data_IF_180800802244
#
_entry.id   IF_180800802244
#
_cell.length_a   1.000
_cell.length_b   1.000
_cell.length_c   1.000
_cell.angle_alpha   90.00
_cell.angle_beta   90.00
_cell.angle_gamma   90.00
#
_symmetry.space_group_name_H-M   'P 1'
#
loop_
_entity.id
_entity.type
_entity.pdbx_description
1 polymer ?
#
# COMPACT_ATOMS: atom_id res chain seq x y z
N UNK A 1 -41.40 32.71 -57.98
CA UNK A 1 -42.06 32.01 -56.88
C UNK A 1 -42.03 30.57 -57.20
N UNK A 2 -41.81 30.16 -56.05
CA UNK A 2 -41.07 28.10 -56.22
C UNK A 2 -39.69 28.25 -56.60
N UNK A 3 -39.36 27.37 -55.90
CA UNK A 3 -37.96 26.44 -55.84
C UNK A 3 -37.69 25.14 -55.55
N UNK A 4 -36.82 24.68 -56.18
CA UNK A 4 -35.55 22.88 -55.61
C UNK A 4 -35.23 22.99 -56.35
N UNK A 5 -33.55 22.94 -56.00
CA UNK A 5 -32.89 21.77 -55.30
C UNK A 5 -32.88 20.42 -55.98
N UNK A 6 -31.86 19.61 -56.70
CA UNK A 6 -30.35 19.36 -56.26
C UNK A 6 -29.40 19.94 -57.44
N UNK A 7 -28.37 19.19 -57.43
CA UNK A 7 -27.10 18.46 -56.31
C UNK A 7 -25.75 19.07 -56.92
N UNK A 8 -24.73 19.06 -55.95
CA UNK A 8 -23.40 19.32 -56.21
C UNK A 8 -22.41 18.12 -56.02
N UNK A 9 -21.17 17.28 -56.31
CA UNK A 9 -20.76 16.15 -56.72
C UNK A 9 -20.23 16.04 -55.20
N UNK A 10 -20.16 15.02 -54.43
CA UNK A 10 -19.35 14.63 -53.12
C UNK A 10 -18.56 14.53 -54.20
N UNK A 11 -17.28 14.61 -53.81
CA UNK A 11 -15.82 14.23 -53.46
C UNK A 11 -15.61 13.53 -52.20
N UNK A 12 -15.11 12.15 -52.89
CA UNK A 12 -14.85 11.06 -51.40
C UNK A 12 -13.34 11.54 -51.10
N UNK A 13 -13.07 12.41 -49.66
CA UNK A 13 -11.91 12.47 -48.92
C UNK A 13 -11.66 11.38 -48.57
N UNK A 14 -10.68 10.76 -48.85
CA UNK A 14 -10.34 9.11 -48.24
C UNK A 14 -9.40 9.70 -46.82
N UNK A 15 -9.86 9.63 -45.73
CA UNK A 15 -9.45 9.92 -44.24
C UNK A 15 -8.45 8.52 -43.98
N UNK A 16 -7.17 8.58 -44.33
CA UNK A 16 -6.25 7.86 -43.60
C UNK A 16 -6.81 8.00 -41.87
N UNK A 17 -7.30 7.45 -41.10
CA UNK A 17 -7.17 7.39 -39.96
C UNK A 17 -6.14 6.31 -39.72
N UNK A 18 -5.10 7.06 -38.87
CA UNK A 18 -4.11 6.77 -38.14
C UNK A 18 -4.61 6.49 -36.78
N UNK A 19 -4.89 4.90 -36.94
CA UNK A 19 -5.15 4.44 -35.93
C UNK A 19 -3.58 4.23 -34.98
N UNK A 20 -3.58 4.98 -34.02
CA UNK A 20 -2.62 5.71 -33.22
C UNK A 20 -3.13 4.32 -32.12
N UNK A 21 -2.33 3.81 -32.37
CA UNK A 21 -2.40 2.09 -31.39
C UNK A 21 -1.48 2.72 -30.27
N UNK A 22 -2.32 2.82 -28.61
CA UNK A 22 -1.38 3.30 -27.60
C UNK A 22 -0.49 2.33 -27.46
N UNK A 23 1.02 3.04 -27.59
CA UNK A 23 2.10 1.98 -27.00
C UNK A 23 2.42 2.00 -25.77
N UNK A 24 1.49 1.46 -25.16
CA UNK A 24 1.15 1.21 -23.97
C UNK A 24 2.81 0.34 -23.22
N UNK A 25 3.85 1.91 -22.47
CA UNK A 25 5.25 1.17 -21.94
C UNK A 25 5.14 -0.30 -21.52
N UNK A 26 5.98 -1.16 -21.41
CA UNK A 26 5.75 -2.15 -20.51
C UNK A 26 6.25 -1.83 -19.89
N UNK A 27 5.66 -2.51 -18.36
CA UNK A 27 5.95 -1.37 -17.07
C UNK A 27 7.20 -2.84 -16.98
N UNK A 28 8.61 -2.47 -16.13
CA UNK A 28 9.44 -3.44 -15.49
C UNK A 28 9.03 -4.24 -13.90
N UNK A 29 7.94 -5.01 -14.76
CA UNK A 29 7.39 -5.39 -13.22
C UNK A 29 8.10 -7.22 -12.80
N UNK A 30 9.01 -7.64 -13.75
CA UNK A 30 9.71 -8.72 -13.79
C UNK A 30 10.98 -8.56 -13.08
N UNK A 31 11.66 -9.52 -12.88
CA UNK A 31 12.83 -9.44 -12.03
C UNK A 31 13.78 -10.42 -12.85
N UNK A 32 14.40 -10.66 -13.67
CA UNK A 32 15.68 -11.45 -14.01
C UNK A 32 16.98 -11.17 -13.65
N UNK A 33 17.46 -12.88 -13.09
CA UNK A 33 17.90 -12.84 -11.62
C UNK A 33 19.23 -13.73 -12.38
N UNK A 34 20.32 -13.31 -11.78
CA UNK A 34 21.91 -13.93 -12.11
C UNK A 34 22.35 -14.39 -11.52
N UNK A 35 23.46 -15.66 -11.29
CA UNK A 35 23.52 -16.35 -10.58
C UNK A 35 25.36 -15.71 -10.82
N UNK A 36 25.70 -15.47 -9.34
CA UNK A 36 26.89 -14.88 -8.84
C UNK A 36 27.54 -15.74 -7.93
N UNK A 37 28.76 -14.50 -7.69
CA UNK A 37 29.44 -15.07 -6.11
C UNK A 37 29.83 -13.37 -5.92
N UNK A 38 29.92 -13.59 -4.21
CA UNK A 38 29.87 -12.30 -3.40
C UNK A 38 31.00 -13.16 -2.63
N UNK A 39 31.94 -11.69 -2.58
CA UNK A 39 32.94 -11.78 -1.54
C UNK A 39 32.59 -11.99 -0.27
N UNK A 40 31.60 -11.14 -0.01
CA UNK A 40 30.75 -11.02 1.45
C UNK A 40 30.40 -12.13 1.63
N UNK A 41 31.49 -12.86 2.98
CA UNK A 41 30.57 -14.29 3.75
C UNK A 41 29.76 -13.93 5.39
N UNK A 42 28.78 -13.74 4.81
CA UNK A 42 27.96 -14.17 6.04
C UNK A 42 27.60 -15.22 6.96
N UNK A 43 27.10 -15.25 8.01
CA UNK A 43 26.78 -16.05 9.01
C UNK A 43 26.28 -15.53 9.79
N UNK A 44 25.04 -15.42 10.36
CA UNK A 44 24.16 -15.66 11.43
C UNK A 44 22.54 -15.74 11.20
N UNK A 45 22.04 -15.44 11.98
CA UNK A 45 20.31 -15.54 12.48
C UNK A 45 19.69 -14.51 11.59
N UNK A 46 18.91 -14.14 11.32
CA UNK A 46 17.62 -13.07 10.62
C UNK A 46 16.68 -13.41 10.93
N UNK A 47 15.82 -12.79 11.78
CA UNK A 47 14.15 -13.26 11.73
C UNK A 47 13.74 -12.49 10.35
N UNK A 48 12.77 -13.45 9.38
CA UNK A 48 11.98 -12.75 8.57
C UNK A 48 10.67 -12.89 8.26
N UNK A 49 9.84 -11.74 8.77
CA UNK A 49 8.66 -11.40 8.70
C UNK A 49 8.02 -11.41 7.01
N UNK A 50 7.07 -11.54 7.09
CA UNK A 50 5.53 -11.27 6.22
C UNK A 50 4.48 -11.25 6.32
N UNK A 51 3.70 -10.24 6.17
CA UNK A 51 2.60 -9.80 6.21
C UNK A 51 1.62 -11.32 5.62
N UNK A 52 1.96 -12.22 4.84
CA UNK A 52 1.04 -13.09 4.31
C UNK A 52 0.95 -14.36 5.05
N UNK A 53 2.92 -15.00 5.36
CA UNK A 53 2.97 -16.04 6.25
C UNK A 53 3.49 -15.79 7.97
N UNK A 54 3.55 -14.38 8.52
CA UNK A 54 3.91 -14.44 9.58
C UNK A 54 5.41 -14.43 9.64
N UNK A 55 6.31 -14.69 10.99
CA UNK A 55 7.43 -14.59 11.60
C UNK A 55 8.07 -15.97 11.68
N UNK A 56 8.92 -16.00 10.51
CA UNK A 56 9.58 -16.95 10.39
C UNK A 56 11.79 -16.60 11.19
N UNK A 57 11.38 -17.25 11.94
CA UNK A 57 12.62 -16.99 13.18
C UNK A 57 13.68 -17.54 13.24
N UNK A 58 14.71 -17.39 13.43
CA UNK A 58 15.69 -17.96 13.72
C UNK A 58 16.45 -18.51 12.19
N UNK A 59 16.11 -18.11 11.10
CA UNK A 59 16.81 -18.05 9.45
C UNK A 59 17.99 -18.40 9.21
N UNK A 60 19.06 -18.92 9.43
CA UNK A 60 20.69 -19.19 9.17
C UNK A 60 20.73 -18.17 7.57
N UNK A 61 21.14 -16.95 7.60
CA UNK A 61 21.77 -16.60 6.66
C UNK A 61 23.19 -16.97 5.46
N UNK A 62 23.86 -17.01 4.84
CA UNK A 62 24.56 -17.65 4.49
C UNK A 62 25.65 -17.08 3.26
N UNK A 63 25.48 -17.28 2.07
CA UNK A 63 25.99 -16.39 0.83
C UNK A 63 25.20 -16.22 0.03
N UNK A 64 25.55 -15.14 -0.62
CA UNK A 64 24.61 -14.45 -2.02
C UNK A 64 24.65 -15.59 -3.17
N UNK A 65 23.68 -15.61 -3.29
CA UNK A 65 23.19 -16.61 -4.29
C UNK A 65 22.93 -15.77 -6.03
N UNK A 66 22.12 -15.07 -6.15
CA UNK A 66 21.91 -14.47 -6.88
C UNK A 66 21.47 -12.76 -7.25
N UNK A 67 22.18 -11.95 -8.13
CA UNK A 67 21.65 -10.39 -8.21
C UNK A 67 20.47 -10.76 -9.13
N UNK A 68 19.21 -9.78 -8.84
CA UNK A 68 18.40 -9.67 -9.60
C UNK A 68 17.90 -8.48 -9.91
N UNK A 69 17.42 -8.14 -10.85
CA UNK A 69 17.28 -6.68 -11.82
C UNK A 69 15.97 -6.59 -12.27
N UNK A 70 15.34 -5.62 -12.28
CA UNK A 70 13.94 -5.08 -12.99
C UNK A 70 14.28 -5.55 -14.61
N UNK A 71 13.02 -5.67 -15.03
CA UNK A 71 13.12 -6.72 -16.83
C UNK A 71 11.74 -5.97 -17.13
N UNK A 72 11.66 -5.95 -18.38
CA UNK A 72 10.35 -6.48 -19.39
C UNK A 72 10.60 -7.52 -20.55
N UNK A 73 9.77 -8.10 -20.57
CA UNK A 73 9.74 -9.06 -21.72
C UNK A 73 9.14 -9.49 -22.82
N UNK A 74 9.91 -9.76 -24.33
CA UNK A 74 8.63 -9.80 -25.44
C UNK A 74 8.75 -11.32 -25.93
N UNK A 75 8.58 -11.02 -26.84
CA UNK A 75 8.62 -12.58 -28.00
C UNK A 75 8.02 -14.03 -26.92
N UNK A 76 6.74 -13.94 -26.68
CA UNK A 76 6.40 -15.12 -25.55
C UNK A 76 5.85 -16.28 -25.83
N UNK A 77 6.40 -16.77 -26.71
CA UNK A 77 6.28 -17.99 -27.13
C UNK A 77 6.32 -19.31 -26.24
N UNK A 78 5.63 -19.34 -25.28
CA UNK A 78 5.56 -20.19 -24.27
C UNK A 78 4.33 -21.58 -24.57
N UNK A 79 4.73 -23.04 -24.33
CA UNK A 79 4.19 -24.16 -24.14
C UNK A 79 3.91 -25.03 -23.19
N UNK A 80 3.22 -25.41 -22.28
CA UNK A 80 2.64 -26.37 -21.60
C UNK A 80 3.68 -27.66 -22.01
N UNK A 81 4.87 -28.03 -21.04
CA UNK A 81 6.27 -29.06 -21.67
C UNK A 81 5.07 -30.55 -21.68
N UNK A 82 3.56 -30.73 -20.77
CA UNK A 82 2.93 -31.93 -20.83
C UNK A 82 1.83 -32.10 -21.77
N UNK A 83 1.15 -30.56 -22.10
CA UNK A 83 -0.31 -31.16 -23.06
C UNK A 83 0.53 -30.37 -24.20
N UNK A 84 1.66 -29.79 -24.55
CA UNK A 84 1.84 -29.02 -25.90
C UNK A 84 1.32 -27.92 -26.26
N UNK A 85 -0.13 -27.03 -25.85
CA UNK A 85 -0.89 -26.22 -26.15
C UNK A 85 -0.05 -24.95 -25.66
N UNK A 86 -0.98 -24.21 -26.60
CA UNK A 86 0.36 -22.42 -26.43
C UNK A 86 0.01 -21.94 -24.92
N UNK A 87 0.52 -21.86 -24.44
CA UNK A 87 0.29 -20.40 -23.46
C UNK A 87 0.06 -19.01 -24.14
N UNK A 88 -0.88 -18.91 -24.01
CA UNK A 88 -1.69 -17.17 -23.70
C UNK A 88 -1.37 -16.55 -23.05
N UNK A 89 -0.48 -15.52 -22.81
CA UNK A 89 -0.40 -15.01 -21.63
C UNK A 89 -1.54 -13.91 -20.94
N UNK A 90 -2.20 -14.63 -20.02
CA UNK A 90 -3.18 -13.52 -19.64
C UNK A 90 -2.45 -11.83 -18.91
N UNK A 91 -3.46 -11.05 -19.37
CA UNK A 91 -3.28 -9.61 -19.44
C UNK A 91 -2.93 -9.07 -17.94
N UNK A 92 -2.35 -9.70 -16.94
CA UNK A 92 -1.45 -9.70 -15.88
C UNK A 92 -0.35 -8.20 -15.85
N UNK A 93 -0.21 -7.83 -14.90
CA UNK A 93 0.85 -6.33 -14.62
C UNK A 93 0.89 -5.76 -13.57
N UNK A 94 2.00 -5.85 -12.89
CA UNK A 94 2.29 -5.05 -11.43
C UNK A 94 2.56 -3.82 -11.52
N UNK A 95 2.76 -3.39 -10.38
CA UNK A 95 3.59 -2.37 -9.81
C UNK A 95 5.30 -2.56 -10.33
N UNK A 96 5.83 -1.37 -10.97
CA UNK A 96 7.43 -1.42 -11.39
C UNK A 96 7.70 -2.58 -10.31
N UNK A 97 9.17 -3.38 -10.32
CA UNK A 97 9.73 -3.66 -9.84
C UNK A 97 10.65 -2.92 -8.82
N UNK A 98 10.85 -3.17 -7.43
CA UNK A 98 11.29 -2.29 -6.73
C UNK A 98 13.23 -1.87 -6.53
N UNK A 99 13.26 -2.19 -7.75
CA UNK A 99 14.97 -1.99 -8.01
C UNK A 99 15.50 -2.66 -7.97
N UNK A 100 17.11 -2.93 -8.18
CA UNK A 100 18.00 -3.74 -7.79
C UNK A 100 18.18 -4.27 -6.82
N UNK A 101 18.70 -5.98 -6.87
CA UNK A 101 18.36 -6.72 -5.67
C UNK A 101 19.33 -7.86 -5.38
N UNK A 102 19.88 -8.39 -3.83
CA UNK A 102 20.91 -9.09 -3.78
C UNK A 102 20.21 -10.22 -2.91
N UNK A 103 20.19 -11.55 -3.65
CA UNK A 103 19.08 -12.83 -2.85
C UNK A 103 20.37 -13.68 -2.22
N UNK A 104 20.41 -13.68 -0.74
CA UNK A 104 21.35 -14.63 0.17
C UNK A 104 20.20 -15.88 0.18
N UNK A 105 21.03 -16.26 0.14
CA UNK A 105 20.51 -18.21 0.86
C UNK A 105 20.52 -18.34 2.18
N UNK A 106 19.32 -18.36 2.42
CA UNK A 106 18.92 -18.75 3.75
C UNK A 106 18.20 -19.76 4.31
N UNK A 107 18.25 -20.80 5.42
CA UNK A 107 17.54 -21.02 5.71
C UNK A 107 16.98 -21.19 7.37
N UNK A 108 15.28 -21.34 6.86
CA UNK A 108 14.38 -20.99 8.74
C UNK A 108 14.22 -22.88 8.52
N UNK A 109 14.15 -23.19 10.44
CA UNK A 109 13.80 -23.69 11.25
C UNK A 109 12.15 -24.01 11.20
N UNK A 110 11.36 -23.24 10.60
CA UNK A 110 9.71 -22.64 10.81
C UNK A 110 8.95 -24.00 9.94
N UNK A 111 7.82 -23.60 10.41
CA UNK A 111 6.68 -24.75 9.91
C UNK A 111 6.68 -24.11 8.21
N UNK A 112 6.00 -24.96 7.24
CA UNK A 112 6.11 -24.50 5.71
C UNK A 112 4.64 -23.90 5.79
N UNK A 113 5.21 -22.94 5.42
CA UNK A 113 3.53 -22.16 4.82
C UNK A 113 2.50 -23.06 4.35
N UNK A 114 1.20 -22.22 4.58
CA UNK A 114 -0.11 -23.30 3.82
C UNK A 114 0.03 -23.40 2.15
N UNK A 115 -0.33 -24.06 1.90
CA UNK A 115 -0.37 -24.13 -0.20
C UNK A 115 -1.42 -23.35 -0.56
N UNK A 116 -1.04 -22.58 -1.16
CA UNK A 116 -1.46 -21.41 -2.09
C UNK A 116 -2.11 -22.08 -3.22
N UNK A 117 -3.37 -21.10 -3.51
CA UNK A 117 -3.96 -21.15 -5.34
C UNK A 117 -3.21 -19.60 -5.69
N UNK A 118 -2.51 -19.17 -6.55
CA UNK A 118 -1.67 -18.60 -7.30
C UNK A 118 -2.30 -18.32 -9.11
N UNK A 119 -2.48 -17.23 -9.27
CA UNK A 119 -2.68 -16.91 -10.87
C UNK A 119 -1.59 -16.09 -11.61
N UNK A 120 -0.54 -16.97 -12.10
CA UNK A 120 0.25 -15.64 -12.90
C UNK A 120 -0.05 -15.60 -14.47
N UNK A 121 0.65 -14.68 -14.96
CA UNK A 121 0.16 -14.53 -16.62
C UNK A 121 0.25 -16.02 -17.37
N UNK A 122 0.87 -17.06 -16.63
CA UNK A 122 1.00 -18.35 -17.17
C UNK A 122 -0.70 -19.24 -16.89
N UNK A 123 -1.15 -18.89 -15.92
CA UNK A 123 -2.38 -19.59 -15.33
C UNK A 123 -2.35 -19.53 -13.97
N UNK A 124 -3.62 -20.23 -13.48
CA UNK A 124 -3.35 -20.59 -11.95
C UNK A 124 -2.72 -21.61 -12.04
N UNK A 125 -2.53 -22.14 -10.42
CA UNK A 125 -1.10 -23.07 -9.85
C UNK A 125 -1.13 -23.18 -8.62
N UNK A 126 -1.30 -24.49 -7.89
CA UNK A 126 -1.61 -24.87 -7.22
C UNK A 126 0.07 -25.17 -6.31
N UNK A 127 0.23 -24.26 -5.74
CA UNK A 127 2.01 -24.20 -5.21
C UNK A 127 1.75 -25.10 -3.72
N UNK A 128 2.62 -25.68 -3.69
CA UNK A 128 2.41 -26.52 -2.07
C UNK A 128 3.76 -26.49 -1.33
N UNK A 129 4.22 -27.35 -0.30
CA UNK A 129 5.34 -27.50 0.21
C UNK A 129 6.41 -25.95 0.25
N UNK A 130 5.55 -25.07 0.71
CA UNK A 130 6.75 -23.92 0.78
C UNK A 130 7.67 -23.91 1.83
N UNK A 131 9.02 -23.56 0.91
CA UNK A 131 9.87 -23.68 2.07
C UNK A 131 11.51 -22.20 1.58
N UNK A 132 11.45 -21.42 2.57
CA UNK A 132 12.08 -20.07 2.69
C UNK A 132 13.67 -20.13 2.31
N UNK A 133 14.00 -19.96 1.26
CA UNK A 133 14.98 -20.32 -0.01
C UNK A 133 16.00 -18.69 0.33
N UNK A 134 15.55 -18.45 -0.48
CA UNK A 134 16.55 -16.70 -0.47
C UNK A 134 15.85 -15.47 0.15
N UNK A 135 16.67 -14.79 0.56
CA UNK A 135 15.95 -12.89 1.25
C UNK A 135 16.78 -12.52 0.39
N UNK A 136 15.35 -11.56 -0.52
CA UNK A 136 16.34 -10.70 -1.78
C UNK A 136 16.69 -9.33 -1.01
N UNK A 137 17.73 -8.75 -0.51
CA UNK A 137 17.88 -7.39 -0.51
C UNK A 137 18.08 -6.37 -1.22
N UNK A 138 16.83 -5.03 -1.13
CA UNK A 138 17.93 -4.04 -2.18
C UNK A 138 19.12 -3.93 -2.28
N UNK A 139 19.44 -3.80 -3.30
CA UNK A 139 21.30 -3.52 -4.18
C UNK A 139 21.18 -2.22 -4.62
N UNK A 140 22.01 -1.00 -4.73
CA UNK A 140 22.24 0.34 -4.98
C UNK A 140 23.60 -0.08 -6.03
N UNK A 141 24.06 0.77 -6.79
CA UNK A 141 25.24 0.66 -7.23
C UNK A 141 26.27 1.60 -7.17
N UNK A 142 27.31 1.00 -6.25
CA UNK A 142 28.75 1.52 -6.11
C UNK A 142 29.16 0.96 -5.34
N UNK A 143 30.78 1.30 -4.41
CA UNK A 143 31.36 1.41 -3.65
C UNK A 143 31.03 2.87 -2.53
N UNK A 144 30.20 3.63 -2.81
CA UNK A 144 30.12 4.71 -1.56
C UNK A 144 28.26 4.57 -1.38
N UNK A 145 28.10 4.46 -0.77
CA UNK A 145 26.91 4.40 0.18
C UNK A 145 26.24 5.85 0.69
N UNK A 146 25.05 6.21 0.34
CA UNK A 146 24.57 7.30 0.95
C UNK A 146 23.89 6.64 2.35
N UNK A 147 24.15 7.07 3.27
CA UNK A 147 24.04 6.77 4.80
C UNK A 147 24.86 6.52 5.58
N UNK A 148 26.15 6.35 4.49
CA UNK A 148 27.83 6.05 5.70
C UNK A 148 27.68 6.99 6.58
N UNK A 149 27.40 7.88 6.38
CA UNK A 149 27.22 8.89 7.51
C UNK A 149 28.90 10.04 7.49
N UNK A 150 29.40 9.96 6.21
CA UNK A 150 30.65 10.43 5.31
C UNK A 150 30.42 10.96 4.05
N UNK A 151 29.98 12.38 3.70
CA UNK A 151 30.12 12.83 1.92
C UNK A 151 31.59 12.09 1.71
N UNK A 152 32.01 11.40 0.64
CA UNK A 152 33.04 10.60 0.12
C UNK A 152 32.90 10.24 -1.25
N UNK A 153 33.97 10.75 -1.84
CA UNK A 153 34.39 9.88 -3.52
C UNK A 153 32.94 10.91 -4.46
N UNK A 154 32.27 10.40 -5.09
CA UNK A 154 31.04 10.91 -6.07
C UNK A 154 30.20 11.74 -5.58
N UNK A 155 30.19 11.35 -4.09
CA UNK A 155 28.92 12.01 -3.32
C UNK A 155 28.58 13.38 -3.34
N UNK A 156 27.25 14.00 -3.69
CA UNK A 156 26.76 15.08 -3.34
C UNK A 156 26.46 15.59 -1.99
N UNK A 157 26.12 14.68 -1.48
CA UNK A 157 24.96 15.37 0.14
C UNK A 157 25.16 13.85 0.95
N UNK A 158 24.84 13.45 2.04
CA UNK A 158 24.60 12.54 2.93
C UNK A 158 23.18 12.57 3.64
N UNK A 159 22.24 11.52 3.87
CA UNK A 159 21.04 11.63 4.44
C UNK A 159 21.29 12.14 6.12
N UNK A 160 22.24 11.84 6.56
CA UNK A 160 22.83 12.77 7.85
C UNK A 160 23.69 13.86 7.89
N UNK A 161 24.66 14.48 7.11
CA UNK A 161 24.85 15.56 7.25
C UNK A 161 24.88 16.42 5.50
N UNK A 162 23.20 16.28 5.96
CA UNK A 162 22.66 17.37 4.45
C UNK A 162 23.09 18.81 4.31
N UNK A 163 23.90 18.94 4.78
CA UNK A 163 24.41 20.61 4.55
C UNK A 163 24.15 21.27 3.45
N UNK A 164 24.20 20.06 1.78
CA UNK A 164 24.53 20.42 0.83
C UNK A 164 23.18 21.01 -0.04
N UNK A 165 21.96 19.80 0.64
CA UNK A 165 20.83 19.92 -0.04
C UNK A 165 19.62 19.64 1.25
N UNK A 166 19.50 20.41 2.28
CA UNK A 166 18.97 19.69 3.58
C UNK A 166 17.31 18.92 3.21
N UNK A 167 17.01 17.76 2.99
CA UNK A 167 16.37 16.89 2.93
C UNK A 167 16.11 16.47 1.68
N UNK A 168 16.74 16.72 0.65
CA UNK A 168 16.67 16.30 -0.92
C UNK A 168 17.84 15.52 -1.71
N UNK A 169 18.59 14.90 -0.48
CA UNK A 169 19.44 13.98 -0.84
C UNK A 169 18.84 12.89 -0.90
N UNK A 170 19.06 12.27 -2.37
CA UNK A 170 18.55 10.83 -3.11
C UNK A 170 19.22 9.73 -2.29
N UNK A 171 18.61 8.54 -2.80
CA UNK A 171 19.48 7.56 -2.86
C UNK A 171 20.39 7.15 -3.23
N UNK A 172 20.66 8.14 -4.16
CA UNK A 172 22.36 7.91 -5.27
C UNK A 172 23.07 8.66 -5.03
N UNK A 173 22.83 9.65 -3.63
CA UNK A 173 23.96 10.83 -3.38
C UNK A 173 23.70 11.91 -4.21
N UNK A 174 22.91 12.22 -5.65
CA UNK A 174 22.13 13.67 -5.88
C UNK A 174 21.67 14.21 -5.13
N UNK A 175 21.45 15.19 -5.27
CA UNK A 175 21.02 16.23 -4.54
C UNK A 175 19.59 16.54 -5.18
N UNK A 176 18.24 16.40 -5.31
CA UNK A 176 16.85 16.61 -5.79
C UNK A 176 16.97 18.08 -6.28
N UNK A 177 16.84 18.05 -7.83
CA UNK A 177 16.41 19.47 -7.98
C UNK A 177 15.10 20.08 -7.62
N UNK A 178 14.41 20.80 -6.67
CA UNK A 178 13.48 21.50 -6.29
C UNK A 178 12.72 21.97 -7.52
N UNK A 179 11.42 21.71 -7.68
CA UNK A 179 10.61 22.45 -8.43
C UNK A 179 11.31 24.23 -9.11
N UNK A 180 11.14 24.49 -10.13
CA UNK A 180 11.25 26.25 -10.10
C UNK A 180 9.91 27.11 -9.68
N UNK A 181 9.09 26.25 -8.97
CA UNK A 181 7.99 27.01 -8.28
C UNK A 181 8.61 27.29 -6.76
N UNK A 182 9.12 26.09 -6.28
CA UNK A 182 9.42 26.11 -4.86
C UNK A 182 10.87 26.99 -4.29
N UNK A 183 10.32 28.09 -3.31
CA UNK A 183 11.15 28.86 -2.79
C UNK A 183 11.40 30.26 -3.30
N UNK A 184 10.26 30.43 -3.66
CA UNK A 184 9.90 31.95 -4.76
C UNK A 184 9.20 32.60 -4.09
N UNK A 185 9.01 32.46 -2.54
CA UNK A 185 8.24 32.85 -1.91
C UNK A 185 6.40 33.42 -2.52
N UNK A 186 6.12 32.33 -3.07
CA UNK A 186 4.59 32.10 -3.54
C UNK A 186 4.41 30.50 -3.49
N UNK A 187 3.11 29.64 -2.57
CA UNK A 187 2.61 28.89 -2.81
C UNK A 187 1.99 29.12 -4.13
N UNK A 188 2.58 28.46 -5.32
CA UNK A 188 1.88 27.80 -6.86
C UNK A 188 1.87 26.34 -7.46
N UNK A 189 1.65 26.26 -8.47
CA UNK A 189 2.32 25.02 -8.96
C UNK A 189 1.52 23.67 -8.00
N UNK A 190 2.35 22.89 -7.65
CA UNK A 190 2.06 21.37 -6.95
C UNK A 190 2.55 21.70 -5.68
N UNK A 191 2.96 23.29 -5.43
CA UNK A 191 3.98 23.06 -4.18
C UNK A 191 2.79 23.10 -2.96
N UNK A 192 2.89 22.67 -1.64
CA UNK A 192 2.09 22.44 -0.06
C UNK A 192 2.38 23.97 0.38
N UNK A 193 3.62 24.73 0.02
CA UNK A 193 3.81 25.61 1.06
C UNK A 193 5.34 25.95 0.30
N UNK A 194 6.04 27.33 0.54
CA UNK A 194 7.16 28.20 -0.03
C UNK A 194 7.57 28.51 1.34
N UNK A 195 8.90 27.94 1.51
CA UNK A 195 10.07 28.88 2.56
C UNK A 195 9.08 28.94 4.10
N UNK A 196 8.37 30.08 4.52
CA UNK A 196 7.66 30.27 5.55
C UNK A 196 6.56 30.34 5.51
N UNK A 197 5.99 30.28 4.30
CA UNK A 197 4.49 30.58 3.79
C UNK A 197 4.02 28.70 4.17
N UNK A 198 3.54 28.83 4.65
CA UNK A 198 2.60 26.97 4.88
C UNK A 198 1.67 26.87 4.57
N UNK A 199 0.69 28.52 3.65
CA UNK A 199 -0.74 28.05 3.14
C UNK A 199 -1.71 28.03 4.44
N UNK A 200 -1.36 28.59 5.33
CA UNK A 200 -2.00 28.36 7.18
C UNK A 200 -2.27 26.69 7.30
N UNK A 201 -1.39 25.93 6.97
CA UNK A 201 -1.18 24.56 7.76
C UNK A 201 -0.44 24.69 9.03
N UNK A 202 -0.99 23.89 9.95
CA UNK A 202 -0.47 23.95 11.02
C UNK A 202 -0.11 22.58 11.28
N UNK A 203 0.42 22.03 12.14
CA UNK A 203 0.65 20.57 12.85
C UNK A 203 -1.09 19.85 13.44
N UNK A 204 -1.76 20.78 13.90
CA UNK A 204 -3.25 20.77 14.34
C UNK A 204 -3.90 20.38 12.98
N UNK A 205 -3.77 21.07 12.19
CA UNK A 205 -4.15 21.08 10.71
C UNK A 205 -4.48 19.85 9.94
N UNK A 206 -3.10 19.36 10.34
CA UNK A 206 -2.48 17.95 9.61
C UNK A 206 -2.33 17.01 10.41
N UNK A 207 -3.54 16.66 11.82
CA UNK A 207 -4.24 15.99 12.95
C UNK A 207 -2.25 15.22 13.83
N UNK A 208 -1.56 16.17 13.88
CA UNK A 208 -0.56 16.11 15.50
C UNK A 208 -1.28 17.45 16.67
N UNK A 209 -0.74 16.84 17.74
CA UNK A 209 -0.99 17.33 19.02
C UNK A 209 -0.94 18.46 19.06
N UNK A 210 0.41 19.08 18.72
CA UNK A 210 1.27 20.56 18.67
C UNK A 210 2.24 20.23 17.99
N UNK A 211 3.68 21.57 17.83
CA UNK A 211 4.75 20.97 17.30
C UNK A 211 5.23 22.43 16.50
N UNK A 212 5.64 22.42 15.52
CA UNK A 212 6.58 23.64 14.89
C UNK A 212 6.41 22.59 13.22
N UNK A 213 5.32 22.72 12.32
CA UNK A 213 5.30 22.26 11.05
C UNK A 213 6.55 23.29 10.32
N UNK A 214 7.45 22.93 9.12
CA UNK A 214 7.85 23.63 8.35
C UNK A 214 7.53 23.66 6.96
N UNK A 215 8.33 24.08 6.49
CA UNK A 215 8.33 23.86 4.56
C UNK A 215 9.69 22.69 4.65
N UNK A 216 9.33 22.18 3.75
CA UNK A 216 11.08 20.70 3.49
C UNK A 216 10.85 21.81 2.06
N UNK A 217 12.60 21.65 1.68
CA UNK A 217 13.15 22.19 0.86
C UNK A 217 12.58 21.22 -0.48
N UNK A 218 11.43 20.20 -0.68
CA UNK A 218 10.63 19.62 -2.40
C UNK A 218 9.04 20.76 -2.33
N UNK A 219 9.35 21.00 -1.31
CA UNK A 219 7.83 22.08 -1.26
C UNK A 219 6.76 21.23 -0.74
N UNK A 220 6.77 20.44 0.34
CA UNK A 220 5.85 18.85 1.09
C UNK A 220 6.06 19.84 2.53
N UNK A 221 4.82 19.66 3.38
CA UNK A 221 5.15 20.09 4.33
C UNK A 221 5.97 19.14 5.27
N UNK A 222 6.72 19.85 5.99
CA UNK A 222 7.48 19.08 7.36
C UNK A 222 6.89 18.62 8.12
N UNK A 223 6.79 17.50 8.75
CA UNK A 223 5.70 17.38 9.75
C UNK A 223 7.12 16.73 10.94
N UNK A 224 7.94 16.44 10.54
CA UNK A 224 9.59 16.13 11.82
C UNK A 224 9.27 16.83 13.15
N UNK A 225 8.73 18.60 12.56
CA UNK A 225 9.11 19.09 13.75
C UNK A 225 7.07 19.19 14.62
N UNK A 226 6.55 18.53 14.18
CA UNK A 226 5.24 18.04 14.95
C UNK A 226 5.30 17.04 15.96
N UNK A 227 3.81 17.62 16.98
CA UNK A 227 4.70 15.93 17.89
C UNK A 227 3.16 15.30 17.73
N UNK A 228 3.65 14.39 17.71
CA UNK A 228 2.82 12.75 17.37
C UNK A 228 1.87 12.90 18.75
N UNK A 229 0.45 13.01 18.97
CA UNK A 229 -0.45 12.28 20.10
C UNK A 229 0.46 10.73 20.98
N UNK A 230 1.15 11.46 21.63
CA UNK A 230 1.86 9.95 22.30
C UNK A 230 1.38 9.16 22.97
N UNK A 231 2.23 8.28 21.96
CA UNK A 231 1.88 6.58 22.58
C UNK A 231 0.24 6.25 22.74
N UNK A 232 -0.89 6.31 22.38
CA UNK A 232 -2.28 5.93 22.41
C UNK A 232 -2.94 5.37 21.35
N UNK A 233 -2.14 4.93 20.79
CA UNK A 233 -2.59 3.83 19.21
C UNK A 233 -3.21 2.21 19.54
N UNK A 234 -4.19 2.43 20.43
CA UNK A 234 -4.99 2.18 19.52
C UNK A 234 -6.36 2.80 19.48
N UNK A 235 -6.93 2.57 18.49
CA UNK A 235 -8.28 2.98 17.55
C UNK A 235 -9.14 3.39 19.11
N UNK A 236 -9.57 3.90 19.71
CA UNK A 236 -10.67 3.81 20.31
C UNK A 236 -12.20 3.49 19.46
N UNK A 237 -12.65 2.01 20.29
CA UNK A 237 -13.24 1.62 19.74
C UNK A 237 -15.04 2.33 19.58
N UNK A 238 -14.93 3.29 20.09
CA UNK A 238 -16.31 3.93 20.35
C UNK A 238 -17.37 3.33 21.31
N UNK A 239 -16.71 1.76 21.86
CA UNK A 239 -17.22 1.56 22.92
C UNK A 239 -17.52 2.07 24.46
N UNK A 240 -18.15 2.83 24.56
CA UNK A 240 -18.47 3.76 26.02
C UNK A 240 -19.02 3.14 27.54
N UNK A 241 -19.66 1.61 26.93
CA UNK A 241 -20.01 1.09 27.76
C UNK A 241 -19.32 -0.04 28.21
N UNK A 242 -19.14 -0.34 29.48
CA UNK A 242 -18.54 -1.71 29.65
C UNK A 242 -19.58 -2.87 30.09
N UNK A 243 -19.45 -4.17 29.49
CA UNK A 243 -20.17 -5.25 29.88
C UNK A 243 -19.28 -6.04 30.62
N UNK A 244 -20.27 -6.96 31.53
CA UNK A 244 -20.05 -7.90 32.32
C UNK A 244 -19.67 -9.50 32.10
N UNK A 245 -18.94 -9.87 32.34
CA UNK A 245 -18.53 -11.43 31.77
C UNK A 245 -18.74 -12.44 32.98
N UNK A 246 -19.57 -13.48 32.50
CA UNK A 246 -19.13 -14.73 33.83
C UNK A 246 -17.85 -15.09 32.93
N UNK A 247 -16.62 -15.76 34.43
CA UNK A 247 -15.66 -16.10 33.75
C UNK A 247 -15.79 -17.44 33.88
N UNK A 248 -16.78 -18.05 34.76
CA UNK A 248 -17.05 -19.66 34.42
C UNK A 248 -16.07 -20.24 35.54
N UNK A 249 -15.32 -18.87 36.61
CA UNK A 249 -14.56 -19.65 37.07
C UNK A 249 -14.81 -20.88 38.80
N UNK A 250 -16.53 -20.33 39.04
CA UNK A 250 -17.06 -20.56 39.77
C UNK A 250 -17.31 -19.18 41.13
N UNK A 251 -16.84 -17.91 41.14
CA UNK A 251 -16.69 -16.55 41.77
C UNK A 251 -18.16 -16.04 41.23
N UNK A 252 -19.24 -16.18 42.21
CA UNK A 252 -20.38 -15.43 41.86
C UNK A 252 -20.27 -14.11 41.91
N UNK A 253 -20.52 -13.46 40.74
CA UNK A 253 -20.83 -11.72 40.26
C UNK A 253 -20.25 -11.83 38.84
N UNK A 254 -20.83 -10.75 38.31
CA UNK A 254 -20.64 -10.02 37.59
C UNK A 254 -19.34 -9.78 37.55
N UNK A 255 -18.53 -10.07 36.76
CA UNK A 255 -16.86 -9.40 36.65
C UNK A 255 -16.82 -8.63 35.38
N UNK A 256 -16.14 -6.98 35.75
CA UNK A 256 -15.52 -6.08 34.65
C UNK A 256 -14.87 -7.01 33.88
N UNK A 257 -14.68 -7.06 32.31
CA UNK A 257 -13.94 -7.14 31.76
C UNK A 257 -12.90 -5.89 31.27
N UNK A 258 -11.76 -6.28 31.37
CA UNK A 258 -11.13 -4.63 30.77
C UNK A 258 -11.18 -4.36 29.30
N UNK A 259 -12.21 -4.78 28.88
CA UNK A 259 -12.75 -3.96 27.67
C UNK A 259 -12.52 -2.67 27.59
N UNK A 260 -12.31 -1.74 26.20
CA UNK A 260 -12.65 -0.21 25.89
C UNK A 260 -13.53 0.30 26.10
N UNK A 261 -15.08 -0.36 26.90
CA UNK A 261 -15.84 0.24 28.07
C UNK A 261 -15.52 0.58 29.34
N UNK A 262 -14.72 -0.31 29.73
CA UNK A 262 -14.00 -0.58 31.23
C UNK A 262 -12.82 0.59 31.44
N UNK A 263 -12.49 0.55 30.33
CA UNK A 263 -10.71 0.83 30.56
C UNK A 263 -10.34 2.64 29.67
N UNK A 264 -11.45 2.89 28.87
CA UNK A 264 -11.47 3.90 28.00
C UNK A 264 -9.99 4.53 27.68
N UNK A 265 -8.99 3.48 27.29
CA UNK A 265 -8.34 3.98 26.84
C UNK A 265 -7.50 4.40 25.53
N UNK A 266 -7.27 5.29 24.92
CA UNK A 266 -7.14 5.32 23.32
C UNK A 266 -6.94 6.80 22.75
N UNK A 267 -7.10 6.93 21.64
CA UNK A 267 -6.92 8.38 21.20
C UNK A 267 -8.36 9.01 21.22
N UNK A 268 -8.53 10.30 20.94
CA UNK A 268 -10.25 11.06 21.23
C UNK A 268 -11.12 10.69 20.16
N UNK A 269 -11.98 10.21 19.91
CA UNK A 269 -12.88 9.37 18.70
C UNK A 269 -13.22 11.04 18.47
N UNK A 270 -12.09 10.45 16.41
CA UNK A 270 -12.52 11.82 15.94
C UNK A 270 -12.99 11.18 14.26
N UNK A 271 -14.15 11.62 14.00
CA UNK A 271 -15.36 11.03 12.96
C UNK A 271 -15.55 12.75 12.09
N UNK A 272 -15.88 12.22 10.96
CA UNK A 272 -16.35 13.14 9.96
C UNK A 272 -17.54 12.77 9.50
N UNK A 273 -18.34 12.82 9.46
CA UNK A 273 -19.69 13.00 8.20
C UNK A 273 -19.65 12.95 7.02
N UNK A 274 -19.31 12.42 6.23
CA UNK A 274 -19.36 13.07 4.51
C UNK A 274 -20.97 13.14 4.21
N UNK A 275 -21.64 13.02 4.90
CA UNK A 275 -22.52 13.64 3.83
C UNK A 275 -23.65 12.66 3.29
N UNK A 276 -22.95 11.42 2.42
CA UNK A 276 -23.30 11.07 1.86
C UNK A 276 -23.90 9.61 2.48
N UNK A 277 -24.17 9.85 3.97
CA UNK A 277 -24.47 8.10 4.71
C UNK A 277 -23.07 7.34 5.08
N UNK A 278 -22.06 7.57 4.63
CA UNK A 278 -20.82 6.83 5.17
C UNK A 278 -19.50 7.96 6.57
N UNK A 279 -19.10 7.34 7.35
CA UNK A 279 -18.19 8.22 8.42
C UNK A 279 -17.27 7.73 8.46
N UNK A 280 -16.45 9.03 7.79
CA UNK A 280 -14.47 8.80 8.21
C UNK A 280 -14.01 8.99 9.45
N UNK A 281 -13.48 7.70 9.83
CA UNK A 281 -12.76 7.65 11.05
C UNK A 281 -11.16 8.67 10.98
N UNK A 282 -10.98 9.57 11.09
CA UNK A 282 -9.79 10.46 11.07
C UNK A 282 -8.23 9.88 12.05
N UNK A 283 -8.67 8.96 13.12
CA UNK A 283 -8.03 7.70 13.98
C UNK A 283 -7.43 6.70 12.96
N UNK A 284 -8.27 6.12 12.27
CA UNK A 284 -7.71 5.15 11.73
C UNK A 284 -7.20 5.16 9.91
N UNK A 285 -8.31 6.03 9.43
CA UNK A 285 -8.36 6.30 7.94
C UNK A 285 -9.09 5.22 7.32
N UNK A 286 -10.10 4.91 8.48
CA UNK A 286 -11.13 3.71 7.75
C UNK A 286 -12.25 4.43 7.45
N UNK A 287 -13.15 4.29 6.34
CA UNK A 287 -14.42 4.68 5.95
C UNK A 287 -15.59 3.36 6.63
N UNK A 288 -16.38 3.92 7.61
CA UNK A 288 -17.72 3.10 8.53
C UNK A 288 -19.02 3.65 7.64
N UNK A 289 -19.64 2.64 7.14
CA UNK A 289 -21.13 2.68 6.97
C UNK A 289 -22.22 3.44 7.83
N UNK A 290 -22.68 4.35 7.85
CA UNK A 290 -23.78 4.83 8.82
C UNK A 290 -25.54 4.49 8.72
N UNK A 291 -25.77 3.58 9.80
CA UNK A 291 -26.89 2.91 10.33
C UNK A 291 -27.94 4.17 10.42
N UNK A 292 -28.94 3.94 10.04
CA UNK A 292 -30.41 4.42 10.30
C UNK A 292 -31.08 3.25 12.00
N UNK A 293 -32.00 4.07 12.13
CA UNK A 293 -32.95 3.75 12.79
C UNK A 293 -34.54 3.77 12.45
N UNK A 294 -34.87 2.71 11.54
CA UNK A 294 -35.76 2.87 10.04
C UNK A 294 -36.26 1.73 9.90
N UNK A 295 -36.33 0.17 10.45
CA UNK A 295 -36.34 -0.96 9.80
C UNK A 295 -35.94 -1.26 8.12
N UNK A 296 -35.23 -0.87 7.62
CA UNK A 296 -34.46 -0.85 6.46
C UNK A 296 -33.27 -2.23 6.85
N UNK A 297 -32.26 -2.37 5.39
CA UNK A 297 -31.35 -3.25 5.45
C UNK A 297 -30.44 -2.82 6.33
N UNK A 298 -30.04 -0.89 6.48
CA UNK A 298 -28.94 -0.20 7.26
C UNK A 298 -29.94 0.12 8.13
N UNK A 299 -30.46 -1.05 9.44
CA UNK A 299 -31.21 -0.24 10.69
C UNK A 299 -30.10 -0.79 11.57
N UNK A 300 -29.61 -0.49 12.66
CA UNK A 300 -28.69 -0.51 13.46
C UNK A 300 -29.39 -2.02 14.32
N UNK A 301 -30.70 -1.75 14.66
CA UNK A 301 -31.41 -2.75 15.35
C UNK A 301 -31.62 -4.48 14.64
N UNK A 302 -30.46 -4.50 13.13
CA UNK A 302 -30.65 -5.56 12.80
C UNK A 302 -29.86 -6.62 13.01
N UNK A 303 -30.38 -7.80 13.34
CA UNK A 303 -29.24 -9.13 14.26
C UNK A 303 -29.06 -9.93 13.15
N UNK A 304 -28.12 -10.13 12.95
CA UNK A 304 -27.53 -11.26 12.29
C UNK A 304 -27.33 -12.82 13.24
N UNK A 305 -26.55 -13.74 12.63
CA UNK A 305 -26.18 -15.18 12.08
C UNK A 305 -24.82 -15.32 12.04
N UNK A 306 -23.67 -15.48 12.33
CA UNK A 306 -22.17 -15.77 11.37
C UNK A 306 -22.67 -17.01 10.69
N UNK A 307 -23.60 -18.03 10.91
CA UNK A 307 -23.98 -19.16 10.08
C UNK A 307 -25.19 -19.60 10.54
N UNK A 308 -25.75 -20.30 9.62
CA UNK A 308 -26.85 -20.65 9.62
C UNK A 308 -27.53 -21.84 9.67
N UNK A 309 -28.34 -22.41 9.26
CA UNK A 309 -29.34 -23.75 9.03
C UNK A 309 -29.66 -23.85 7.80
N UNK A 310 -29.73 -22.79 6.57
CA UNK A 310 -30.78 -22.06 5.76
C UNK A 310 -32.10 -21.66 6.42
N UNK A 311 -32.60 -21.37 7.30
CA UNK A 311 -34.21 -20.96 7.94
C UNK A 311 -33.51 -19.34 8.53
N UNK A 312 -32.45 -19.34 8.82
CA UNK A 312 -32.44 -18.03 9.67
C UNK A 312 -31.27 -16.92 8.62
N UNK A 313 -31.66 -15.33 8.48
CA UNK A 313 -30.74 -14.85 7.93
C UNK A 313 -29.35 -14.60 8.83
N UNK A 314 -28.44 -14.67 7.69
CA UNK A 314 -26.44 -14.40 8.25
C UNK A 314 -26.10 -13.17 7.74
N UNK A 315 -25.26 -13.52 8.30
CA UNK A 315 -24.05 -11.67 7.89
C UNK A 315 -24.32 -11.70 6.62
N UNK A 316 -23.88 -13.17 6.06
CA UNK A 316 -23.27 -13.32 4.49
C UNK A 316 -24.84 -13.02 3.24
N UNK A 317 -25.70 -13.16 4.07
CA UNK A 317 -27.08 -12.94 3.33
C UNK A 317 -27.49 -11.71 2.94
N UNK A 318 -27.38 -10.97 4.20
CA UNK A 318 -27.30 -9.64 4.50
C UNK A 318 -26.27 -8.82 3.53
N UNK A 319 -24.99 -9.64 3.17
CA UNK A 319 -23.63 -8.79 2.25
C UNK A 319 -24.07 -9.11 1.08
N UNK A 320 -25.10 -9.95 0.61
CA UNK A 320 -25.36 -10.54 -0.65
C UNK A 320 -26.27 -9.33 -0.99
N UNK A 321 -27.34 -8.44 0.01
CA UNK A 321 -28.51 -8.25 -0.57
C UNK A 321 -27.70 -6.99 -0.17
N UNK A 322 -27.11 -5.92 1.08
CA UNK A 322 -26.18 -5.08 0.37
C UNK A 322 -25.40 -5.02 -1.07
N UNK A 323 -24.87 -5.89 -1.86
CA UNK A 323 -24.00 -5.79 -2.77
C UNK A 323 -25.23 -5.82 -4.13
N UNK A 324 -26.42 -6.80 -3.79
CA UNK A 324 -27.57 -6.37 -4.77
C UNK A 324 -27.92 -5.14 -4.73
N UNK A 325 -28.25 -3.60 -3.54
CA UNK A 325 -27.97 -2.50 -3.85
C UNK A 325 -27.23 -1.76 -4.75
N UNK A 326 -26.49 -2.21 -5.24
CA UNK A 326 -25.55 -1.43 -6.44
C UNK A 326 -24.48 -0.32 -6.16
N UNK A 327 -24.13 -0.10 -4.70
CA UNK A 327 -23.57 0.82 -4.01
C UNK A 327 -24.74 1.72 -3.56
N UNK A 328 -25.51 1.94 -3.43
CA UNK A 328 -26.40 2.95 -3.23
C UNK A 328 -26.78 2.77 -1.86
N UNK A 329 -26.23 1.71 -0.79
CA UNK A 329 -26.36 1.35 0.08
C UNK A 329 -25.84 2.07 1.53
N UNK A 330 -26.67 3.57 1.49
CA UNK A 330 -26.02 4.13 2.31
C UNK A 330 -27.42 4.89 3.15
N UNK A 331 -27.48 5.09 4.12
CA UNK A 331 -28.80 5.94 4.69
C UNK A 331 -29.20 6.87 4.29
#
# INVERSE_FOLDING_TARGET
MRASIRLIRLGLALGAALIAGSVQAQTEDHLKCYKIKGDLKLKGLVNIETAQFGLDPDCKITKAKFFCVPATKSNVDVVDAKTKDLITPLPLSGRPAPGDRICWQVKCPGALPPDQVVTDQFGTQNLTKFKTKLLCTLAVKGTEFCGDGTVNGSEVCEPTDDSACPGLCQLDCSCGVAPPTCGNGVIDGNDDCDDPELGGATCESLGFESGTLACSVGCGLDVSGCVPFSAGFFPASAQTTAYTADKNDGIGGAVAVPDDGTVQAGAALSYVDNGDGTITDLNTGLMWEKKGDNSTLHDVDNVFRWSGDGSQETIWDWLDDINNEGGTGFA
#
